data_IF_974489530482
#
_entry.id   IF_974489530482
#
_cell.length_a   1.000
_cell.length_b   1.000
_cell.length_c   1.000
_cell.angle_alpha   90.00
_cell.angle_beta   90.00
_cell.angle_gamma   90.00
#
_symmetry.space_group_name_H-M   'P 1'
#
loop_
_entity.id
_entity.type
_entity.pdbx_description
1 polymer ?
#
# COMPACT_ATOMS: atom_id res chain seq x y z
N UNK A 1 -11.31 22.46 -10.90
CA UNK A 1 -10.23 22.50 -10.09
C UNK A 1 -9.48 23.30 -9.06
N UNK A 2 -8.89 23.90 -10.02
CA UNK A 2 -7.55 24.64 -9.72
C UNK A 2 -7.90 25.93 -8.47
N UNK A 3 -9.41 25.95 -8.82
CA UNK A 3 -9.67 27.23 -7.79
C UNK A 3 -11.19 26.76 -6.80
N UNK A 4 -10.95 25.69 -6.91
CA UNK A 4 -12.03 24.95 -6.22
C UNK A 4 -12.00 23.85 -4.95
N UNK A 5 -10.81 23.55 -4.71
CA UNK A 5 -10.26 23.07 -3.34
C UNK A 5 -10.30 24.14 -2.71
N UNK A 6 -10.17 25.16 -2.54
CA UNK A 6 -10.38 25.62 -0.93
C UNK A 6 -9.84 25.47 -0.01
N UNK A 7 -8.14 25.21 -0.33
CA UNK A 7 -7.04 24.61 0.83
C UNK A 7 -7.76 23.55 1.51
N UNK A 8 -8.94 22.61 0.99
CA UNK A 8 -8.88 21.52 1.69
C UNK A 8 -7.90 20.35 1.45
N UNK A 9 -7.43 19.43 2.47
CA UNK A 9 -6.45 18.57 2.39
C UNK A 9 -7.01 17.50 1.52
N UNK A 10 -5.84 16.71 0.73
CA UNK A 10 -6.44 15.60 -0.01
C UNK A 10 -5.51 14.56 0.42
N UNK A 11 -6.30 13.21 0.29
CA UNK A 11 -5.76 12.01 0.29
C UNK A 11 -5.52 11.49 -1.06
N UNK A 12 -4.45 11.18 -1.44
CA UNK A 12 -3.92 10.23 -2.71
C UNK A 12 -4.03 8.31 -2.27
N UNK A 13 -4.64 7.82 -3.17
CA UNK A 13 -5.17 6.70 -3.16
C UNK A 13 -3.93 5.75 -4.48
N UNK A 14 -3.54 4.89 -4.18
CA UNK A 14 -2.79 4.04 -5.28
C UNK A 14 -2.86 2.74 -5.39
N UNK A 15 -3.32 1.52 -5.70
CA UNK A 15 -2.67 0.43 -5.74
C UNK A 15 -2.33 -0.13 -7.41
N UNK A 16 -1.02 -0.64 -7.59
CA UNK A 16 -0.44 -1.65 -8.58
C UNK A 16 -0.07 -0.31 -9.47
N UNK A 17 -0.98 -0.54 -10.81
CA UNK A 17 -0.95 0.94 -11.67
C UNK A 17 -1.11 2.06 -11.10
N UNK A 18 -2.24 2.25 -10.30
CA UNK A 18 -2.35 3.10 -9.69
C UNK A 18 -1.11 3.91 -8.94
N UNK A 19 -0.48 3.48 -8.58
CA UNK A 19 0.52 3.86 -7.60
C UNK A 19 2.01 3.94 -8.25
N UNK A 20 2.06 3.55 -9.19
CA UNK A 20 3.23 4.23 -10.20
C UNK A 20 2.57 5.67 -11.37
N UNK A 21 1.38 5.66 -11.40
CA UNK A 21 0.92 7.03 -11.82
C UNK A 21 0.58 8.04 -10.79
N UNK A 22 0.51 7.73 -9.31
CA UNK A 22 0.52 8.96 -8.41
C UNK A 22 1.84 8.68 -7.60
N UNK A 23 2.82 7.82 -7.81
CA UNK A 23 4.27 8.48 -7.96
C UNK A 23 4.67 9.68 -8.72
N UNK A 24 4.48 9.24 -10.11
CA UNK A 24 4.80 10.23 -10.71
C UNK A 24 4.27 11.17 -10.50
N UNK A 25 2.89 11.61 -10.58
CA UNK A 25 1.92 12.62 -10.31
C UNK A 25 2.77 13.78 -9.17
N UNK A 26 2.80 13.10 -7.97
CA UNK A 26 3.43 13.14 -6.56
C UNK A 26 4.54 13.65 -6.57
N UNK A 27 5.76 13.23 -7.52
CA UNK A 27 7.22 13.62 -7.61
C UNK A 27 6.94 14.81 -8.30
N UNK A 28 6.39 14.77 -9.31
CA UNK A 28 6.38 16.16 -10.20
C UNK A 28 5.47 17.49 -9.97
N UNK A 29 4.68 17.06 -8.98
CA UNK A 29 3.71 18.29 -8.60
C UNK A 29 3.80 18.27 -6.97
N UNK A 30 3.13 17.61 -6.46
CA UNK A 30 3.34 17.58 -4.87
C UNK A 30 4.28 17.98 -4.24
N UNK A 31 5.42 17.14 -4.27
CA UNK A 31 6.97 17.02 -3.87
C UNK A 31 7.98 18.15 -4.04
N UNK A 32 7.33 19.37 -5.28
CA UNK A 32 8.29 20.42 -5.50
C UNK A 32 7.45 21.69 -4.69
N UNK A 33 6.17 21.48 -4.77
CA UNK A 33 5.18 22.79 -4.52
C UNK A 33 5.21 22.69 -3.14
N UNK A 34 5.69 23.28 -1.80
CA UNK A 34 5.33 23.24 -0.55
C UNK A 34 3.78 23.78 -0.31
N UNK A 35 3.20 24.66 -1.04
CA UNK A 35 1.55 24.68 -1.33
C UNK A 35 0.78 23.56 -1.18
N UNK A 36 1.48 22.68 -1.97
CA UNK A 36 0.64 21.32 -2.09
C UNK A 36 1.08 20.50 -0.86
N UNK A 37 2.49 20.62 -0.66
CA UNK A 37 2.38 18.98 0.13
C UNK A 37 1.82 20.07 1.60
N UNK A 38 1.65 21.21 1.81
CA UNK A 38 0.62 21.42 3.05
C UNK A 38 -0.60 20.72 3.26
N UNK A 39 -1.16 20.86 1.72
CA UNK A 39 -2.28 19.93 1.46
C UNK A 39 -2.40 18.82 1.29
N UNK A 40 -1.18 18.14 1.72
CA UNK A 40 -1.56 16.60 1.59
C UNK A 40 -1.66 15.94 2.81
N UNK A 41 -2.62 15.43 2.96
CA UNK A 41 -3.01 14.48 4.01
C UNK A 41 -1.84 13.58 4.89
N UNK A 42 -2.12 12.55 3.62
CA UNK A 42 -1.64 11.82 3.47
C UNK A 42 -1.42 11.08 2.01
N UNK A 43 -0.98 10.02 1.55
CA UNK A 43 -1.08 9.09 0.21
C UNK A 43 -0.74 8.01 0.61
N UNK A 44 -1.58 6.54 0.39
CA UNK A 44 -1.56 5.30 0.40
C UNK A 44 -1.09 4.62 -1.25
N UNK A 45 0.06 3.80 -1.11
CA UNK A 45 0.82 3.84 -2.60
C UNK A 45 0.73 2.18 -2.21
N UNK A 46 0.18 1.51 -2.87
CA UNK A 46 0.20 0.22 -2.30
C UNK A 46 0.86 -0.40 -3.59
N UNK A 47 1.48 -1.56 -3.69
CA UNK A 47 1.54 -2.69 -4.70
C UNK A 47 2.13 -1.91 -5.64
N UNK A 48 3.22 -0.90 -5.95
CA UNK A 48 4.29 -0.10 -6.75
C UNK A 48 5.50 -0.05 -6.17
N UNK A 49 6.43 -0.19 -5.63
CA UNK A 49 7.35 -0.25 -5.16
C UNK A 49 8.39 1.29 -4.71
N UNK A 50 7.48 1.96 -3.90
CA UNK A 50 7.62 3.37 -3.68
C UNK A 50 9.24 3.04 -2.93
N UNK A 51 9.76 4.24 -3.91
CA UNK A 51 11.62 3.80 -3.13
C UNK A 51 12.02 5.01 -2.10
N UNK A 52 13.03 4.80 -1.43
CA UNK A 52 13.23 5.95 -0.86
C UNK A 52 14.93 5.28 -0.74
N UNK A 53 16.23 6.59 -0.53
CA UNK A 53 17.53 5.96 -0.23
C UNK A 53 17.58 5.07 0.86
N UNK A 54 18.58 4.61 0.74
CA UNK A 54 18.47 2.96 1.95
C UNK A 54 18.67 3.58 3.20
N UNK A 55 18.21 3.18 4.30
CA UNK A 55 17.84 3.72 5.71
C UNK A 55 17.11 4.87 6.24
N UNK A 56 16.80 5.17 5.20
CA UNK A 56 15.88 6.66 5.16
C UNK A 56 14.40 6.76 4.55
N UNK A 57 13.46 7.76 4.92
CA UNK A 57 12.21 7.88 4.37
C UNK A 57 11.86 9.08 3.75
N UNK A 58 13.03 9.29 2.91
CA UNK A 58 13.12 10.38 1.82
C UNK A 58 13.94 9.68 0.51
N UNK A 59 14.12 10.43 -0.57
CA UNK A 59 15.63 10.39 -1.23
C UNK A 59 15.33 9.41 -2.38
N UNK A 60 14.23 8.98 -2.70
CA UNK A 60 14.00 8.33 -4.07
C UNK A 60 13.08 8.45 -4.90
N UNK A 61 11.87 8.00 -4.93
CA UNK A 61 10.36 8.73 -4.97
C UNK A 61 10.31 10.47 -4.87
N UNK A 62 10.99 10.71 -3.43
CA UNK A 62 10.32 11.99 -3.27
C UNK A 62 11.73 12.27 -2.38
N UNK A 63 11.78 13.68 -2.54
CA UNK A 63 13.26 14.77 -1.97
C UNK A 63 12.19 14.91 -0.28
N UNK A 64 11.32 15.40 -0.25
CA UNK A 64 10.30 16.33 0.39
C UNK A 64 9.38 15.49 1.27
N UNK A 65 8.63 14.33 0.83
CA UNK A 65 7.64 13.76 1.31
C UNK A 65 8.08 12.72 2.15
N UNK A 66 8.15 12.24 3.02
CA UNK A 66 8.62 11.29 3.65
C UNK A 66 7.74 10.29 3.80
N UNK A 67 8.14 8.66 3.71
CA UNK A 67 7.18 7.66 4.55
C UNK A 67 6.55 8.18 6.06
N UNK A 68 5.51 7.32 6.55
CA UNK A 68 4.76 7.71 7.87
C UNK A 68 5.79 6.92 8.56
N UNK A 69 5.81 6.95 9.45
CA UNK A 69 7.17 6.15 10.86
C UNK A 69 5.79 6.44 12.03
N UNK A 70 4.90 7.26 12.34
CA UNK A 70 4.14 7.02 13.39
C UNK A 70 2.96 7.67 13.45
N UNK A 71 2.07 7.26 14.72
CA UNK A 71 0.54 6.95 14.48
C UNK A 71 -0.02 8.64 14.27
N UNK A 72 -0.73 9.22 13.33
CA UNK A 72 -1.27 10.34 13.12
C UNK A 72 -0.64 11.45 12.25
N UNK A 73 1.05 10.88 11.97
CA UNK A 73 1.64 11.32 11.34
C UNK A 73 1.11 11.91 10.20
N UNK A 74 0.72 12.86 9.57
CA UNK A 74 0.52 13.12 8.04
C UNK A 74 1.21 14.12 6.85
N UNK A 75 0.97 14.51 5.95
CA UNK A 75 1.68 14.96 4.73
C UNK A 75 2.64 13.49 4.65
N UNK A 76 2.41 12.48 4.68
CA UNK A 76 3.57 11.77 4.65
C UNK A 76 3.03 10.09 3.50
N UNK A 77 3.71 8.79 3.44
CA UNK A 77 3.54 7.97 2.43
C UNK A 77 3.15 7.04 3.26
N UNK A 78 2.36 6.31 2.99
CA UNK A 78 2.27 4.75 3.61
C UNK A 78 2.15 4.28 2.30
N UNK A 79 3.27 3.26 2.33
CA UNK A 79 3.76 1.84 1.26
C UNK A 79 4.12 0.99 1.34
N UNK A 80 3.54 -0.31 0.80
CA UNK A 80 4.09 -1.51 0.60
C UNK A 80 3.38 -2.19 -0.14
N UNK A 81 4.32 -3.21 -0.36
CA UNK A 81 3.69 -4.18 -0.94
C UNK A 81 3.37 -5.80 -0.23
N UNK A 82 2.38 -6.41 -0.14
CA UNK A 82 2.64 -8.12 0.42
C UNK A 82 2.94 -9.12 -0.11
N UNK A 83 3.60 -10.18 1.32
CA UNK A 83 3.06 -11.47 -0.13
C UNK A 83 2.94 -12.09 1.88
N UNK A 84 2.94 -13.31 1.53
CA UNK A 84 2.58 -14.19 2.50
C UNK A 84 3.71 -15.68 2.73
N UNK A 85 4.30 -15.77 1.52
CA UNK A 85 5.47 -16.68 1.54
C UNK A 85 6.48 -15.63 1.34
N UNK A 86 7.70 -15.67 1.67
CA UNK A 86 9.25 -15.37 1.35
C UNK A 86 9.12 -15.36 -0.11
N UNK A 87 9.58 -14.42 -1.13
CA UNK A 87 9.31 -14.86 -2.18
C UNK A 87 10.97 -15.54 -2.77
N UNK A 88 11.24 -16.12 -3.53
CA UNK A 88 12.65 -16.38 -4.19
C UNK A 88 12.45 -15.41 -5.12
N UNK A 89 11.94 -14.68 -6.15
CA UNK A 89 11.84 -14.16 -6.67
C UNK A 89 10.04 -13.27 -6.69
N UNK A 90 10.30 -12.05 -7.08
CA UNK A 90 9.18 -11.10 -6.71
C UNK A 90 9.26 -9.73 -7.93
N UNK A 91 8.22 -9.24 -8.63
CA UNK A 91 8.65 -7.89 -9.27
C UNK A 91 8.41 -6.78 -7.96
N UNK A 92 8.02 -7.39 -7.03
CA UNK A 92 7.88 -6.16 -6.07
C UNK A 92 8.72 -6.55 -4.43
N UNK A 93 8.86 -4.90 -4.04
CA UNK A 93 9.47 -5.29 -2.75
C UNK A 93 11.31 -5.27 -2.97
N UNK A 94 11.77 -5.16 -4.18
CA UNK A 94 13.43 -5.37 -4.35
C UNK A 94 13.18 -4.23 -5.55
N UNK A 95 14.10 -3.33 -4.66
CA UNK A 95 14.87 -2.11 -5.88
C UNK A 95 15.70 -2.24 -6.75
N UNK A 96 16.90 -3.29 -6.44
CA UNK A 96 17.52 -3.74 -8.05
C UNK A 96 17.10 -4.58 -9.32
N UNK A 97 16.19 -4.86 -8.63
CA UNK A 97 15.26 -6.29 -9.72
C UNK A 97 13.82 -5.30 -10.78
N UNK A 98 13.68 -4.02 -9.88
CA UNK A 98 12.50 -3.27 -10.21
C UNK A 98 12.26 -2.90 -11.64
N UNK A 99 11.80 -3.52 -12.57
CA UNK A 99 11.75 -3.32 -14.13
C UNK A 99 10.07 -2.53 -14.51
N UNK A 100 9.66 -2.81 -13.29
CA UNK A 100 8.22 -1.63 -13.19
C UNK A 100 8.91 -0.29 -12.94
N UNK A 101 8.96 0.08 -12.08
CA UNK A 101 9.48 1.81 -11.82
C UNK A 101 10.54 1.82 -13.09
N UNK A 102 11.74 1.15 -13.31
CA UNK A 102 12.41 1.21 -14.80
C UNK A 102 11.77 1.56 -16.06
N UNK A 103 10.62 0.86 -16.41
CA UNK A 103 9.49 1.20 -17.09
C UNK A 103 9.13 2.38 -17.30
N UNK A 104 8.53 2.73 -16.46
CA UNK A 104 7.83 4.45 -15.18
C UNK A 104 8.84 5.63 -15.29
N UNK A 105 9.62 5.58 -15.27
CA UNK A 105 10.91 6.25 -15.36
C UNK A 105 10.66 6.73 -14.42
N UNK A 106 10.78 5.80 -13.08
CA UNK A 106 10.83 6.24 -11.64
C UNK A 106 12.22 5.29 -11.49
N UNK A 107 12.60 6.13 -9.66
CA UNK A 107 13.44 5.64 -9.35
C UNK A 107 13.86 3.92 -8.90
N UNK A 108 15.22 3.71 -9.03
CA UNK A 108 15.23 2.24 -8.85
C UNK A 108 16.58 1.58 -9.05
N UNK A 109 17.37 0.29 -8.40
CA UNK A 109 18.70 -0.13 -8.37
C UNK A 109 19.14 0.23 -7.05
N UNK A 110 20.19 -0.01 -7.08
CA UNK A 110 21.22 -0.32 -5.62
C UNK A 110 21.32 1.04 -4.35
N UNK A 111 20.88 2.35 -4.77
CA UNK A 111 21.07 3.29 -4.20
C UNK A 111 19.78 2.92 -3.42
N UNK A 112 18.68 2.78 -3.56
CA UNK A 112 17.60 2.50 -3.32
C UNK A 112 17.24 1.20 -2.13
N UNK A 113 15.96 1.62 -1.59
CA UNK A 113 15.09 0.32 -1.24
C UNK A 113 13.43 0.87 -1.25
N UNK A 114 12.57 -0.53 -1.65
CA UNK A 114 11.46 -0.50 -1.56
C UNK A 114 10.80 -0.30 -0.15
N UNK A 115 9.87 1.29 -0.05
CA UNK A 115 9.38 1.53 1.21
C UNK A 115 8.15 0.09 1.73
N UNK A 116 8.60 -0.15 3.11
CA UNK A 116 7.13 -0.97 3.82
C UNK A 116 6.99 0.07 5.03
N UNK A 117 5.86 0.70 5.06
CA UNK A 117 5.44 0.89 6.46
C UNK A 117 4.17 0.52 6.88
N UNK A 118 4.69 -0.08 7.99
CA UNK A 118 3.61 -1.31 8.69
C UNK A 118 2.40 -0.76 9.36
N UNK A 119 1.45 -1.09 8.58
CA UNK A 119 0.26 -0.22 9.33
C UNK A 119 0.06 -0.95 10.35
N UNK A 120 0.36 -1.90 11.55
CA UNK A 120 0.41 -2.31 12.53
C UNK A 120 0.63 -1.39 13.77
N UNK A 121 2.04 -0.83 13.36
CA UNK A 121 2.41 0.26 13.94
C UNK A 121 1.64 1.89 13.60
N UNK A 122 1.83 2.11 12.44
CA UNK A 122 0.96 3.48 12.50
C UNK A 122 -0.41 3.27 12.78
N UNK A 123 -1.27 2.49 12.79
CA UNK A 123 -2.51 2.38 13.81
C UNK A 123 -2.52 2.25 14.98
N UNK A 124 -1.23 1.96 15.61
CA UNK A 124 -1.50 1.50 16.92
C UNK A 124 -2.50 0.45 17.47
N UNK A 125 -2.39 -0.53 16.43
CA UNK A 125 -3.64 -2.07 16.34
C UNK A 125 -3.02 -2.75 15.80
N UNK A 126 -2.17 -3.92 16.86
CA UNK A 126 -1.77 -5.04 16.08
C UNK A 126 -2.58 -6.30 16.81
N UNK A 127 -4.10 -6.49 16.71
CA UNK A 127 -5.16 -7.31 16.22
C UNK A 127 -4.85 -8.07 15.14
N UNK A 128 -5.10 -9.43 15.09
CA UNK A 128 -5.07 -10.22 13.78
C UNK A 128 -6.61 -9.62 12.92
N UNK A 129 -6.24 -9.05 11.60
CA UNK A 129 -7.40 -8.92 10.50
C UNK A 129 -7.59 -9.39 9.70
N UNK A 130 -8.39 -9.29 8.77
CA UNK A 130 -9.21 -10.51 7.58
C UNK A 130 -8.92 -9.56 6.21
N UNK A 131 -9.13 -10.55 5.18
CA UNK A 131 -9.59 -10.16 3.98
C UNK A 131 -10.97 -9.22 3.99
N UNK A 132 -11.02 -7.70 3.27
CA UNK A 132 -12.13 -7.50 2.87
C UNK A 132 -11.73 -7.09 1.80
N UNK A 133 -13.24 -7.49 1.16
CA UNK A 133 -13.68 -7.35 -0.38
C UNK A 133 -15.37 -6.96 -0.91
N UNK A 134 -14.92 -6.79 -1.68
CA UNK A 134 -16.89 -6.54 -2.17
C UNK A 134 -17.54 -7.64 -2.05
N UNK A 135 -18.85 -7.75 -1.69
CA UNK A 135 -19.62 -8.95 -1.58
C UNK A 135 -20.31 -9.38 -3.13
N UNK A 136 -20.28 -8.41 -4.14
CA UNK A 136 -20.18 -8.60 -5.48
C UNK A 136 -19.28 -9.06 -6.40
N UNK A 137 -19.39 -10.20 -7.62
CA UNK A 137 -18.20 -10.43 -7.86
C UNK A 137 -17.55 -9.00 -8.92
N UNK A 138 -16.40 -9.33 -8.93
CA UNK A 138 -15.87 -8.46 -10.01
C UNK A 138 -16.55 -8.96 -11.43
N UNK A 139 -16.41 -7.71 -12.29
CA UNK A 139 -16.82 -8.51 -14.01
C UNK A 139 -16.05 -8.98 -14.49
N UNK A 140 -16.28 -9.50 -15.56
CA UNK A 140 -15.51 -10.65 -16.16
C UNK A 140 -14.02 -10.47 -16.56
N UNK A 141 -12.99 -10.63 -16.34
CA UNK A 141 -11.69 -10.21 -17.21
C UNK A 141 -10.57 -10.98 -16.13
N UNK A 142 -9.07 -10.35 -16.89
CA UNK A 142 -8.42 -10.95 -16.26
C UNK A 142 -7.89 -10.75 -14.50
N UNK A 143 -8.52 -9.52 -14.00
CA UNK A 143 -8.67 -9.39 -12.59
C UNK A 143 -9.39 -10.38 -12.01
N UNK A 144 -10.80 -10.67 -12.60
CA UNK A 144 -11.53 -11.60 -12.04
C UNK A 144 -10.90 -13.41 -11.43
N UNK A 145 -10.19 -13.38 -13.03
CA UNK A 145 -9.50 -14.89 -13.57
C UNK A 145 -8.16 -14.95 -12.40
N UNK A 146 -7.51 -13.93 -12.37
CA UNK A 146 -6.39 -13.58 -10.86
C UNK A 146 -7.18 -13.88 -9.46
N UNK A 147 -8.09 -12.71 -8.67
CA UNK A 147 -8.84 -13.23 -7.79
C UNK A 147 -9.43 -14.39 -7.69
N UNK A 148 -9.91 -15.03 -7.95
CA UNK A 148 -10.46 -16.57 -8.21
C UNK A 148 -9.20 -17.49 -8.10
N UNK A 149 -8.29 -17.20 -8.87
CA UNK A 149 -7.14 -18.19 -8.48
C UNK A 149 -6.63 -18.07 -6.71
N UNK A 150 -6.50 -16.44 -6.58
CA UNK A 150 -5.86 -16.46 -5.25
C UNK A 150 -6.61 -16.66 -4.22
N UNK A 151 -8.16 -17.01 -4.48
CA UNK A 151 -8.93 -17.44 -3.04
C UNK A 151 -9.54 -18.73 -3.56
N UNK A 152 -8.79 -19.50 -4.11
CA UNK A 152 -9.52 -20.94 -4.65
C UNK A 152 -8.67 -21.82 -3.22
N UNK A 153 -8.77 -23.30 -2.86
CA UNK A 153 -10.67 -23.08 -3.38
C UNK A 153 -11.37 -22.93 -2.36
N UNK A 154 -11.67 -21.79 -1.23
CA UNK A 154 -11.97 -21.55 -0.52
C UNK A 154 -12.42 -20.30 -0.62
N UNK A 155 -13.17 -20.26 -1.64
CA UNK A 155 -13.81 -18.10 -1.90
C UNK A 155 -13.94 -17.91 -0.80
N UNK A 156 -14.01 -16.13 -1.15
CA UNK A 156 -14.17 -15.53 0.08
C UNK A 156 -15.30 -15.30 0.10
N UNK A 157 -15.98 -15.25 1.36
CA UNK A 157 -17.47 -15.40 1.97
C UNK A 157 -18.73 -14.18 1.45
N UNK A 158 -19.71 -14.30 1.07
CA UNK A 158 -20.59 -13.16 0.62
C UNK A 158 -20.99 -12.60 1.28
N UNK A 159 -21.97 -11.79 1.63
CA UNK A 159 -22.69 -11.23 2.52
C UNK A 159 -23.97 -10.45 1.89
N UNK A 160 -25.04 -10.02 2.40
CA UNK A 160 -25.95 -8.93 1.95
C UNK A 160 -25.35 -7.58 2.02
N UNK A 161 -24.08 -7.58 3.13
CA UNK A 161 -23.73 -5.95 2.70
C UNK A 161 -22.77 -5.59 2.02
N UNK A 162 -22.50 -4.50 1.45
CA UNK A 162 -21.82 -4.24 0.22
C UNK A 162 -20.37 -4.86 -0.21
N UNK A 163 -19.76 -5.25 1.52
CA UNK A 163 -18.66 -5.83 1.87
C UNK A 163 -18.76 -7.00 2.60
N UNK A 164 -17.78 -7.55 2.41
CA UNK A 164 -17.53 -9.05 3.07
C UNK A 164 -16.02 -8.73 3.51
N UNK A 165 -15.59 -9.26 5.02
CA UNK A 165 -14.53 -9.99 5.69
C UNK A 165 -14.26 -11.40 5.72
N UNK A 166 -13.17 -12.14 4.87
CA UNK A 166 -13.12 -13.37 5.10
C UNK A 166 -12.57 -14.36 6.69
N UNK A 167 -12.83 -15.36 6.84
CA UNK A 167 -12.77 -16.16 7.78
C UNK A 167 -11.05 -15.62 8.35
N UNK A 168 -9.87 -15.66 7.69
CA UNK A 168 -9.36 -16.46 8.09
C UNK A 168 -8.55 -14.82 8.40
N UNK A 169 -7.35 -14.83 9.74
CA UNK A 169 -7.17 -13.69 9.94
C UNK A 169 -5.51 -13.48 10.27
N UNK A 170 -5.16 -12.43 9.78
CA UNK A 170 -3.56 -12.53 9.46
C UNK A 170 -3.12 -11.09 10.48
N UNK A 171 -1.88 -11.61 11.18
CA UNK A 171 -0.77 -10.77 11.61
C UNK A 171 0.13 -10.48 10.53
N UNK A 172 0.24 -9.11 10.52
CA UNK A 172 1.66 -8.51 9.41
C UNK A 172 2.56 -7.75 9.96
N UNK A 173 3.91 -7.57 9.68
CA UNK A 173 4.92 -7.05 9.72
C UNK A 173 5.78 -6.53 8.03
N UNK A 174 6.31 -5.16 8.37
CA UNK A 174 7.39 -5.28 7.33
C UNK A 174 8.62 -6.36 7.41
N UNK A 175 9.31 -6.96 6.53
CA UNK A 175 10.29 -7.44 6.53
C UNK A 175 11.27 -7.54 5.36
N UNK A 176 12.81 -7.54 5.89
CA UNK A 176 13.51 -7.93 4.74
C UNK A 176 14.16 -8.81 4.86
N UNK A 177 13.35 -9.64 3.55
CA UNK A 177 13.67 -10.82 3.40
C UNK A 177 14.74 -11.05 1.82
N UNK A 178 15.78 -11.14 1.81
CA UNK A 178 17.06 -11.57 0.70
C UNK A 178 16.86 -10.21 -0.07
N UNK A 179 16.39 -8.86 0.01
CA UNK A 179 16.42 -7.94 -0.38
C UNK A 179 15.28 -7.15 -0.83
N UNK A 180 14.10 -7.81 -0.44
CA UNK A 180 13.02 -7.88 -0.31
C UNK A 180 11.99 -7.47 0.54
N UNK A 181 11.83 -5.82 0.67
CA UNK A 181 11.28 -5.36 1.82
C UNK A 181 9.79 -5.17 1.54
N UNK A 182 9.11 -6.36 2.49
CA UNK A 182 7.92 -6.08 2.23
C UNK A 182 6.87 -6.38 3.61
N UNK A 183 5.27 -6.06 3.52
CA UNK A 183 4.90 -6.28 4.65
C UNK A 183 4.02 -7.74 4.25
N UNK A 184 4.86 -8.77 5.55
CA UNK A 184 4.37 -10.02 5.39
C UNK A 184 3.42 -10.08 6.10
N UNK A 185 2.32 -11.09 5.95
CA UNK A 185 1.45 -11.62 5.97
C UNK A 185 1.11 -13.02 6.40
N UNK A 186 1.02 -13.18 7.84
CA UNK A 186 1.14 -14.69 8.55
C UNK A 186 -0.23 -14.90 8.83
N UNK A 187 -1.16 -16.04 8.56
CA UNK A 187 -2.28 -16.58 8.93
C UNK A 187 -2.10 -16.69 10.43
N UNK A 188 -2.44 -16.48 11.01
CA UNK A 188 -2.77 -17.10 12.77
C UNK A 188 -4.63 -17.74 12.92
N UNK A 189 -5.40 -17.09 11.89
CA UNK A 189 -6.54 -18.33 11.68
C UNK A 189 -6.71 -18.61 10.56
N UNK A 190 -6.33 -19.83 9.89
CA UNK A 190 -5.88 -20.43 8.44
C UNK A 190 -6.80 -20.09 7.53
N UNK A 191 -6.93 -19.71 6.33
CA UNK A 191 -7.75 -19.45 4.71
C UNK A 191 -6.68 -20.05 4.07
N UNK A 192 -6.73 -20.24 3.16
CA UNK A 192 -5.89 -20.70 1.73
C UNK A 192 -6.12 -19.23 1.20
N UNK A 193 -5.06 -18.59 0.98
CA UNK A 193 -4.75 -17.37 -0.36
C UNK A 193 -3.42 -18.74 -1.10
N UNK A 194 -3.54 -18.13 -2.85
CA UNK A 194 -2.86 -18.18 -3.87
C UNK A 194 -2.37 -17.65 -3.60
N UNK A 195 -0.65 -16.93 -3.70
CA UNK A 195 -0.42 -16.13 -4.14
C UNK A 195 0.60 -16.36 -5.85
N UNK A 196 -0.25 -15.07 -6.60
CA UNK A 196 0.31 -15.10 -8.25
C UNK A 196 2.13 -14.73 -8.28
N UNK A 197 2.22 -16.40 -9.40
CA UNK A 197 3.67 -16.45 -9.45
C UNK A 197 4.02 -14.32 -9.60
N UNK A 198 5.06 -13.93 -9.40
CA UNK A 198 5.97 -12.74 -9.36
C UNK A 198 5.12 -11.98 -8.86
N UNK A 199 3.57 -11.85 -8.62
CA UNK A 199 3.22 -10.61 -7.73
C UNK A 199 2.90 -11.21 -6.37
N UNK A 200 3.05 -12.32 -6.16
CA UNK A 200 3.38 -12.35 -4.43
C UNK A 200 1.92 -12.67 -3.77
N UNK A 201 1.40 -11.84 -2.67
CA UNK A 201 -0.17 -11.38 -2.64
C UNK A 201 -0.41 -9.94 -2.80
N UNK A 202 -0.11 -9.47 -4.17
CA UNK A 202 -0.29 -7.96 -4.28
C UNK A 202 -2.11 -7.94 -4.71
N UNK A 203 -2.78 -8.89 -5.05
CA UNK A 203 -3.85 -8.64 -4.94
C UNK A 203 -5.35 -8.65 -4.04
N UNK A 204 -4.10 -8.77 -2.77
CA UNK A 204 -4.76 -8.09 -1.57
C UNK A 204 -3.79 -7.41 -0.56
N UNK A 205 -3.03 -6.29 -1.19
CA UNK A 205 -2.23 -5.70 -0.63
C UNK A 205 -2.87 -4.21 -0.04
N UNK A 206 -4.11 -3.83 -0.43
CA UNK A 206 -5.31 -2.75 -0.06
C UNK A 206 -5.92 -3.55 1.18
N UNK A 207 -6.76 -4.89 1.04
CA UNK A 207 -7.46 -6.06 1.50
C UNK A 207 -7.34 -6.05 2.49
N UNK A 208 -5.95 -6.76 2.99
CA UNK A 208 -5.47 -7.57 4.06
C UNK A 208 -5.69 -6.15 5.62
N UNK A 209 -6.60 -6.21 6.49
CA UNK A 209 -6.51 -4.75 6.99
C UNK A 209 -7.13 -3.50 6.83
N UNK A 210 -7.66 -3.80 5.63
CA UNK A 210 -8.48 -2.40 5.22
C UNK A 210 -8.91 -1.40 6.31
N UNK A 211 -9.75 -2.02 7.23
CA UNK A 211 -10.02 -1.46 8.32
C UNK A 211 -8.81 -0.35 9.30
N UNK A 212 -7.82 -0.93 8.92
CA UNK A 212 -6.69 -0.58 9.58
C UNK A 212 -6.23 0.69 8.61
N UNK A 213 -6.32 0.37 7.53
CA UNK A 213 -5.87 1.35 6.57
C UNK A 213 -6.92 2.83 6.87
N UNK A 214 -8.11 2.37 7.00
CA UNK A 214 -9.13 3.81 7.16
C UNK A 214 -9.16 4.44 8.40
N UNK A 215 -8.35 3.54 9.75
CA UNK A 215 -8.00 4.60 10.68
C UNK A 215 -6.70 4.85 10.37
N UNK A 216 -5.92 4.64 10.07
CA UNK A 216 -4.63 5.44 9.56
C UNK A 216 -5.37 7.05 8.80
N UNK A 217 -5.60 6.96 8.16
CA UNK A 217 -6.11 7.88 6.76
C UNK A 217 -7.28 8.97 7.97
N UNK A 218 -8.17 8.67 9.07
CA UNK A 218 -8.81 8.83 9.93
C UNK A 218 -7.92 10.29 10.84
N UNK A 219 -6.48 8.90 11.50
CA UNK A 219 -5.96 9.77 12.11
C UNK A 219 -4.79 10.84 11.70
N UNK A 220 -4.60 10.75 10.14
CA UNK A 220 -3.85 11.59 9.37
C UNK A 220 -4.79 12.79 9.35
N UNK A 221 -6.04 12.98 8.55
CA UNK A 221 -7.11 13.97 8.26
C UNK A 221 -7.56 14.57 10.13
N UNK A 222 -7.45 13.24 11.18
CA UNK A 222 -7.29 14.72 11.99
C UNK A 222 -6.31 15.23 13.10
N UNK A 223 -4.91 14.70 12.59
CA UNK A 223 -4.32 15.96 13.17
C UNK A 223 -3.78 16.61 12.04
N UNK A 224 -4.51 16.75 10.62
CA UNK A 224 -3.87 17.47 9.39
C UNK A 224 -4.96 18.61 9.99
N UNK A 225 -6.08 18.33 10.08
CA UNK A 225 -6.87 19.37 10.43
C UNK A 225 -7.11 20.29 12.11
N UNK A 226 -6.24 19.40 12.70
CA UNK A 226 -5.60 20.45 13.84
C UNK A 226 -4.60 21.65 13.57
N UNK A 227 -3.61 21.12 12.36
CA UNK A 227 -2.26 21.84 12.46
C UNK A 227 -2.69 23.55 11.29
N UNK A 228 -4.07 23.57 10.83
CA UNK A 228 -4.47 24.21 9.92
C UNK A 228 -5.23 25.59 10.49
#
# INVERSE_FOLDING_TARGET
MATENNGRGVLLIGHSQGTFMLRKLMRETFDRDATLRRQLVGAFLMGGNVETARGSTTGGDFQNIPLCTERGQFGCIVAYSTNTLVPPLSTFGNADVDLWSQHWGLPSGPGFQVACTDPAKLSEDDRPVGVTVPSAPFAFGIISILLNYTTAPEALPTSESTWTTSRGRVVGSCIDAGGYNQYHLQFVVPQPINEVPLLDSHLIDMNAGLDRLVSIADQQTAAWQSAG
#
